data_IF_090927489755
#
_entry.id   IF_090927489755
#
_cell.length_a   1.000
_cell.length_b   1.000
_cell.length_c   1.000
_cell.angle_alpha   90.00
_cell.angle_beta   90.00
_cell.angle_gamma   90.00
#
_symmetry.space_group_name_H-M   'P 1'
#
loop_
_entity.id
_entity.type
_entity.pdbx_description
1 polymer ?
#
# COMPACT_ATOMS: atom_id res chain seq x y z
N UNK A 1 21.21 -8.76 1.04
CA UNK A 1 19.76 -9.53 0.80
C UNK A 1 19.01 -7.85 -0.07
N UNK A 2 17.85 -8.63 -0.79
CA UNK A 2 16.87 -7.96 -1.48
C UNK A 2 16.11 -7.59 -0.53
N UNK A 3 15.52 -6.22 -1.30
CA UNK A 3 14.63 -5.12 -0.57
C UNK A 3 13.36 -4.97 -1.91
N UNK A 4 12.26 -5.28 -1.79
CA UNK A 4 10.87 -5.26 -2.26
C UNK A 4 10.35 -3.82 -2.06
N UNK A 5 9.82 -2.88 -3.02
CA UNK A 5 9.01 -1.91 -2.58
C UNK A 5 7.90 -1.76 -3.59
N UNK A 6 6.86 -2.18 -2.79
CA UNK A 6 5.85 -1.81 -3.83
C UNK A 6 5.16 -0.29 -3.39
N UNK A 7 4.86 0.29 -4.38
CA UNK A 7 4.36 1.65 -4.25
C UNK A 7 2.44 1.87 -5.26
N UNK A 8 1.69 1.92 -4.44
CA UNK A 8 0.54 1.96 -4.88
C UNK A 8 -0.12 3.52 -4.88
N UNK A 9 -0.71 3.61 -5.51
CA UNK A 9 -1.96 4.88 -5.90
C UNK A 9 -3.17 5.09 -5.71
N UNK A 10 -3.69 5.56 -4.89
CA UNK A 10 -4.99 4.69 -4.46
C UNK A 10 -6.58 6.31 -4.56
N UNK A 11 -7.11 5.95 -5.25
CA UNK A 11 -8.33 7.25 -5.35
C UNK A 11 -9.23 6.79 -3.96
N UNK A 12 -9.78 8.09 -3.58
CA UNK A 12 -10.53 8.36 -2.33
C UNK A 12 -11.73 8.58 -2.98
N UNK A 13 -13.04 8.38 -3.93
CA UNK A 13 -13.96 9.32 -4.53
C UNK A 13 -14.54 9.56 -3.72
N UNK A 14 -15.42 8.98 -2.32
CA UNK A 14 -16.34 9.45 -1.75
C UNK A 14 -15.62 10.53 -0.09
N UNK A 15 -14.11 10.51 0.13
CA UNK A 15 -13.51 11.19 0.86
C UNK A 15 -13.86 13.15 0.28
N UNK A 16 -14.43 13.27 1.98
CA UNK A 16 -14.87 15.00 1.61
C UNK A 16 -13.88 15.71 2.39
N UNK A 17 -12.99 15.16 3.15
CA UNK A 17 -12.10 15.90 3.93
C UNK A 17 -10.57 14.93 4.14
N UNK A 18 -9.71 15.77 4.44
CA UNK A 18 -8.57 15.00 5.48
C UNK A 18 -8.73 13.83 6.24
N UNK A 19 -10.15 14.07 7.06
CA UNK A 19 -10.44 12.88 8.02
C UNK A 19 -10.64 11.42 7.70
N UNK A 20 -11.29 11.88 6.50
CA UNK A 20 -12.06 11.06 5.94
C UNK A 20 -10.97 10.44 4.94
N UNK A 21 -10.30 10.85 4.38
CA UNK A 21 -8.89 10.80 3.67
C UNK A 21 -8.28 9.67 4.36
N UNK A 22 -7.74 9.80 5.91
CA UNK A 22 -7.17 9.32 6.87
C UNK A 22 -7.85 8.39 7.67
N UNK A 23 -9.00 8.00 8.00
CA UNK A 23 -9.72 6.97 8.51
C UNK A 23 -9.28 5.66 7.19
N UNK A 24 -9.61 5.68 5.87
CA UNK A 24 -9.62 5.06 4.96
C UNK A 24 -8.14 4.51 5.16
N UNK A 25 -6.64 5.11 4.81
CA UNK A 25 -6.04 5.39 4.89
C UNK A 25 -5.08 3.73 6.39
N UNK A 26 -5.38 5.18 7.26
CA UNK A 26 -5.49 4.51 8.33
C UNK A 26 -5.77 2.67 8.96
N UNK A 27 -6.91 2.21 8.21
CA UNK A 27 -8.02 1.03 8.21
C UNK A 27 -6.97 0.36 7.14
N UNK A 28 -6.21 0.65 6.23
CA UNK A 28 -5.78 0.00 4.81
C UNK A 28 -4.21 -0.47 5.44
N UNK A 29 -3.68 0.66 6.15
CA UNK A 29 -2.16 0.40 7.26
C UNK A 29 -2.55 -0.53 8.33
N UNK A 30 -3.40 -0.53 9.33
CA UNK A 30 -3.62 -1.36 9.89
C UNK A 30 -3.58 -3.21 9.72
N UNK A 31 -4.58 -3.01 8.74
CA UNK A 31 -5.38 -4.54 8.14
C UNK A 31 -3.67 -5.25 7.62
N UNK A 32 -3.16 -4.24 6.98
CA UNK A 32 -1.82 -4.72 6.16
C UNK A 32 -0.44 -5.04 7.14
N UNK A 33 -0.29 -3.99 7.64
CA UNK A 33 0.54 -4.63 8.83
C UNK A 33 -0.15 -5.77 10.17
N UNK A 34 -1.03 -6.07 10.42
CA UNK A 34 -1.52 -7.67 11.00
C UNK A 34 -1.34 -8.61 10.04
N UNK A 35 -1.44 -8.38 8.99
CA UNK A 35 -1.21 -9.96 8.47
C UNK A 35 0.05 -9.59 6.97
N UNK A 36 0.77 -8.99 7.39
CA UNK A 36 2.16 -9.32 6.29
C UNK A 36 3.09 -8.53 7.51
N UNK A 37 4.91 -8.66 7.41
CA UNK A 37 5.60 -8.45 7.87
C UNK A 37 6.22 -7.38 6.87
N UNK A 38 5.72 -5.91 7.09
CA UNK A 38 6.08 -4.86 5.86
C UNK A 38 6.12 -3.63 6.75
N UNK A 39 6.95 -2.65 5.96
CA UNK A 39 6.73 -1.37 6.43
C UNK A 39 5.70 -0.25 5.86
N UNK A 40 5.65 0.09 6.10
CA UNK A 40 4.36 0.84 4.97
C UNK A 40 4.15 2.49 5.60
N UNK A 41 4.13 3.56 4.88
CA UNK A 41 4.20 4.70 4.86
C UNK A 41 3.16 5.29 3.98
N UNK A 42 2.59 6.77 3.76
CA UNK A 42 2.47 7.71 3.29
C UNK A 42 3.58 8.46 2.08
N UNK A 43 3.64 8.68 1.20
CA UNK A 43 4.50 9.07 0.45
C UNK A 43 4.45 10.10 -0.41
N UNK A 44 3.14 10.61 -0.13
CA UNK A 44 2.82 11.86 -0.38
C UNK A 44 2.60 13.16 0.76
N UNK A 45 2.30 14.41 0.57
CA UNK A 45 2.29 15.36 1.33
C UNK A 45 0.62 15.36 1.92
N UNK A 46 0.02 14.59 1.78
CA UNK A 46 -1.57 14.59 1.56
C UNK A 46 -2.48 15.91 1.73
N UNK A 47 -1.88 16.56 0.54
CA UNK A 47 -2.45 17.66 0.04
C UNK A 47 -4.37 17.57 -0.39
N UNK A 48 -4.57 16.24 -1.11
CA UNK A 48 -5.62 16.22 -1.77
C UNK A 48 -6.24 14.60 -0.82
N UNK A 49 -7.26 15.32 -0.11
CA UNK A 49 -8.22 14.56 0.74
C UNK A 49 -8.57 13.15 -0.33
N UNK A 50 -8.80 13.25 -1.64
CA UNK A 50 -8.98 12.05 -2.41
C UNK A 50 -8.42 11.06 -3.12
N UNK A 51 -6.77 12.17 -2.85
CA UNK A 51 -5.61 10.35 -3.53
C UNK A 51 -4.77 10.62 -2.12
N UNK A 52 -4.19 9.22 -2.45
CA UNK A 52 -2.49 9.03 -2.30
C UNK A 52 -1.91 8.16 -2.23
N UNK A 53 -0.93 8.04 -1.89
CA UNK A 53 -0.01 7.65 -2.42
C UNK A 53 1.06 6.62 -1.42
N UNK A 54 0.82 5.32 -1.44
CA UNK A 54 1.60 4.27 0.06
C UNK A 54 2.94 3.53 -0.74
N UNK A 55 3.65 3.44 0.54
CA UNK A 55 4.77 3.02 0.03
C UNK A 55 5.25 1.56 0.75
N UNK A 56 5.26 0.29 0.66
CA UNK A 56 5.09 -0.76 1.48
C UNK A 56 6.63 -1.14 1.05
N UNK A 57 7.53 -1.78 2.13
CA UNK A 57 8.56 -2.07 1.78
C UNK A 57 8.91 -3.88 2.52
N UNK A 58 9.63 -4.22 1.96
CA UNK A 58 9.81 -6.15 2.58
C UNK A 58 11.44 -6.46 2.44
N UNK A 59 12.16 -7.02 3.09
CA UNK A 59 13.36 -7.78 2.88
C UNK A 59 13.46 -9.32 3.20
N UNK A 60 13.65 -9.96 2.68
CA UNK A 60 14.12 -11.22 2.75
C UNK A 60 15.74 -11.65 2.41
N UNK A 61 15.98 -12.86 2.55
CA UNK A 61 16.90 -13.69 1.76
C UNK A 61 16.62 -14.52 0.46
N UNK A 62 15.42 -14.22 -0.07
CA UNK A 62 14.83 -14.57 -1.18
C UNK A 62 13.97 -14.11 -2.21
N UNK A 63 14.43 -13.66 -3.26
CA UNK A 63 13.79 -12.66 -4.24
C UNK A 63 12.59 -13.28 -4.75
N UNK A 64 12.64 -14.37 -4.92
CA UNK A 64 11.20 -15.54 -5.05
C UNK A 64 10.67 -15.39 -3.69
N UNK A 65 10.53 -15.51 -2.80
CA UNK A 65 9.88 -15.29 -1.44
C UNK A 65 9.14 -13.94 -1.81
N UNK A 66 10.29 -12.78 -1.89
CA UNK A 66 9.29 -11.20 -2.01
C UNK A 66 8.66 -11.01 -3.03
N UNK A 67 8.99 -11.47 -4.48
CA UNK A 67 7.88 -11.83 -5.52
C UNK A 67 6.70 -12.18 -5.08
N UNK A 68 6.46 -13.30 -4.59
CA UNK A 68 5.16 -13.83 -4.53
C UNK A 68 4.61 -12.59 -2.99
N UNK A 69 5.54 -12.13 -2.16
CA UNK A 69 4.70 -11.31 -1.27
C UNK A 69 4.35 -10.21 -1.82
N UNK A 70 4.90 -9.43 -2.47
CA UNK A 70 4.52 -8.58 -3.32
C UNK A 70 3.18 -8.66 -3.93
N UNK A 71 3.19 -9.75 -4.39
CA UNK A 71 1.96 -10.14 -5.22
C UNK A 71 0.63 -10.47 -4.32
N UNK A 72 1.00 -11.27 -3.30
CA UNK A 72 -0.23 -11.49 -2.53
C UNK A 72 -0.42 -9.81 -1.72
N UNK A 73 0.52 -8.85 -1.41
CA UNK A 73 0.06 -7.38 -1.14
C UNK A 73 -0.23 -6.71 -1.92
N UNK A 74 -0.24 -7.23 -3.09
CA UNK A 74 -0.79 -6.15 -4.13
C UNK A 74 -2.39 -6.62 -4.18
N UNK A 75 -2.74 -7.79 -4.10
CA UNK A 75 -4.06 -8.87 -4.23
C UNK A 75 -4.85 -7.96 -2.94
N UNK A 76 -4.34 -8.03 -1.68
CA UNK A 76 -4.90 -7.63 -0.14
C UNK A 76 -5.26 -6.11 -0.38
N UNK A 77 -4.24 -5.76 -0.51
CA UNK A 77 -4.82 -3.64 -1.05
C UNK A 77 -5.70 -3.78 -2.17
N UNK A 78 -5.77 -4.62 -3.15
CA UNK A 78 -6.87 -4.33 -3.85
C UNK A 78 -8.62 -4.36 -3.61
N UNK A 79 -8.32 -5.61 -2.33
CA UNK A 79 -9.52 -6.31 -1.86
C UNK A 79 -9.98 -5.35 -0.41
N UNK A 80 -8.70 -4.71 0.22
CA UNK A 80 -9.29 -3.98 1.14
C UNK A 80 -9.50 -2.56 0.25
N UNK A 81 -8.80 -1.83 -0.14
CA UNK A 81 -9.75 -0.77 -1.25
C UNK A 81 -10.82 -0.82 -1.61
N UNK A 82 -11.06 -1.81 -2.16
CA UNK A 82 -12.52 -2.30 -3.03
C UNK A 82 -13.50 -2.47 -1.46
N UNK A 83 -13.48 -3.25 -0.56
CA UNK A 83 -14.16 -2.87 0.60
C UNK A 83 -14.67 -1.59 1.69
N UNK A 84 -13.41 -1.02 1.69
CA UNK A 84 -13.62 0.31 1.64
C UNK A 84 -13.98 1.54 0.81
N UNK A 85 -14.08 1.38 -0.45
CA UNK A 85 -14.74 2.28 -1.20
C UNK A 85 -13.78 2.93 -2.00
N UNK A 86 -12.29 2.66 -1.87
CA UNK A 86 -11.62 3.14 -2.31
C UNK A 86 -11.14 2.79 -3.90
N UNK A 87 -10.50 2.92 -4.78
CA UNK A 87 -9.53 2.48 -5.56
C UNK A 87 -8.15 2.67 -5.45
N UNK A 88 -7.54 1.27 -6.30
CA UNK A 88 -6.00 1.25 -6.81
C UNK A 88 -6.51 2.33 -8.21
N UNK A 89 -5.06 3.03 -8.53
CA UNK A 89 -5.07 3.47 -9.54
C UNK A 89 -4.35 2.78 -10.12
N UNK A 90 -2.92 2.61 -9.82
CA UNK A 90 -1.95 1.84 -10.12
C UNK A 90 -0.78 1.43 -9.11
N UNK A 91 -0.32 0.55 -9.53
CA UNK A 91 0.58 -0.23 -8.36
C UNK A 91 1.74 -0.78 -9.14
N UNK A 92 2.93 -0.51 -8.66
CA UNK A 92 4.58 -1.11 -9.12
C UNK A 92 5.71 -1.93 -8.06
N UNK A 93 6.05 -2.75 -8.71
CA UNK A 93 7.70 -3.18 -7.63
C UNK A 93 8.50 -3.14 -8.14
N UNK A 94 8.62 -1.86 -7.13
CA UNK A 94 10.98 -2.08 -7.53
C UNK A 94 11.35 -2.88 -6.80
N UNK A 95 12.35 -4.40 -6.90
CA UNK A 95 13.74 -4.92 -6.36
C UNK A 95 14.75 -4.24 -6.27
N UNK A 96 15.41 -3.94 -4.90
CA UNK A 96 16.61 -3.55 -4.97
C UNK A 96 17.26 -4.50 -4.33
N UNK A 97 18.40 -5.10 -5.24
CA UNK A 97 19.22 -6.30 -4.76
C UNK A 97 20.59 -5.67 -4.71
N UNK A 98 21.29 -5.98 -3.68
CA UNK A 98 22.56 -5.96 -2.77
C UNK A 98 23.64 -6.22 -3.90
#
# INVERSE_FOLDING_TARGET
>A
MPIAKLTVEISIPHAQSIKDRRQVLRSIKDKIRHGFNVGIAELDDANLWNRATLGLVAISGSSAYLNGQMQELDDALHRLANTLGAEILDSWVDILAE
#
